data_IF_205553143771
#
_entry.id   IF_205553143771
#
_cell.length_a   1.000
_cell.length_b   1.000
_cell.length_c   1.000
_cell.angle_alpha   90.00
_cell.angle_beta   90.00
_cell.angle_gamma   90.00
#
_symmetry.space_group_name_H-M   'P 1'
#
loop_
_entity.id
_entity.type
_entity.pdbx_description
1 polymer ?
#
# COMPACT_ATOMS: atom_id res chain seq x y z
N UNK A 1 35.84 6.66 64.01
CA UNK A 1 35.05 7.75 63.80
C UNK A 1 35.00 7.85 61.80
N UNK A 2 33.45 7.75 62.26
CA UNK A 2 32.97 7.94 60.59
C UNK A 2 32.20 9.32 60.25
N UNK A 3 33.18 10.00 59.08
CA UNK A 3 32.79 11.47 58.64
C UNK A 3 31.39 10.55 57.93
N UNK A 4 30.60 11.39 58.38
CA UNK A 4 28.94 11.82 57.61
C UNK A 4 29.38 12.80 56.33
N UNK A 5 29.86 12.10 55.44
CA UNK A 5 29.87 12.94 54.01
C UNK A 5 28.95 13.28 53.46
N UNK A 6 28.15 14.39 54.19
CA UNK A 6 27.30 14.81 53.47
C UNK A 6 27.27 15.96 52.02
N UNK A 7 27.00 15.24 50.90
CA UNK A 7 26.87 15.29 49.79
C UNK A 7 25.74 17.13 49.45
N UNK A 8 26.57 18.07 49.11
CA UNK A 8 25.64 19.21 49.04
C UNK A 8 24.82 18.64 47.93
N UNK A 9 23.19 19.41 48.79
CA UNK A 9 22.43 18.98 48.17
C UNK A 9 21.97 20.38 46.63
N UNK A 10 21.72 19.34 45.31
CA UNK A 10 21.78 20.44 44.24
C UNK A 10 20.27 21.58 44.27
N UNK A 11 20.68 22.86 43.89
CA UNK A 11 19.99 23.70 43.90
C UNK A 11 18.74 24.15 43.10
N UNK A 12 17.39 24.84 42.79
CA UNK A 12 16.39 24.93 42.54
C UNK A 12 16.68 25.26 40.87
N UNK A 13 17.64 25.84 40.57
CA UNK A 13 18.07 26.49 38.81
C UNK A 13 18.60 25.04 38.85
N UNK A 14 19.67 24.34 39.38
CA UNK A 14 20.27 22.76 38.90
C UNK A 14 19.19 21.97 38.79
N UNK A 15 18.25 21.43 39.43
CA UNK A 15 16.86 21.03 39.55
C UNK A 15 15.86 20.94 37.67
N UNK A 16 16.06 22.29 37.77
CA UNK A 16 15.10 23.19 36.72
C UNK A 16 15.76 22.70 35.33
N UNK A 17 17.09 23.33 35.25
CA UNK A 17 17.71 22.46 34.17
C UNK A 17 18.01 20.85 34.06
N UNK A 18 18.05 20.47 34.90
CA UNK A 18 17.68 19.03 34.87
C UNK A 18 16.74 18.45 34.27
N UNK A 19 15.59 19.11 34.84
CA UNK A 19 14.21 18.21 34.45
C UNK A 19 14.29 19.26 32.91
N UNK A 20 14.46 20.28 32.27
CA UNK A 20 14.63 20.54 31.18
C UNK A 20 15.08 19.16 30.17
N UNK A 21 16.58 19.44 30.79
CA UNK A 21 17.58 18.40 29.72
C UNK A 21 16.01 16.86 29.72
N UNK A 22 16.16 16.37 30.77
CA UNK A 22 15.65 15.29 30.30
C UNK A 22 13.92 15.11 29.66
N UNK A 23 13.21 16.17 29.66
CA UNK A 23 12.20 16.61 29.17
C UNK A 23 12.56 17.01 27.48
N UNK A 24 13.73 17.51 27.37
CA UNK A 24 14.45 17.59 25.70
C UNK A 24 14.77 16.55 25.19
N UNK A 25 15.72 14.78 26.18
CA UNK A 25 15.48 13.98 25.52
C UNK A 25 14.69 13.10 25.43
N UNK A 26 13.41 13.00 26.29
CA UNK A 26 12.23 12.28 25.86
C UNK A 26 11.95 12.67 24.92
N UNK A 27 11.65 14.14 24.92
CA UNK A 27 11.02 14.71 23.57
C UNK A 27 11.93 14.17 22.38
N UNK A 28 13.30 13.95 22.23
CA UNK A 28 13.74 13.68 21.17
C UNK A 28 13.81 12.69 20.87
N UNK A 29 14.12 11.32 21.61
CA UNK A 29 13.78 10.17 21.69
C UNK A 29 12.46 9.41 21.24
N UNK A 30 11.66 10.42 21.62
CA UNK A 30 9.85 10.12 20.94
C UNK A 30 9.68 10.47 19.55
N UNK A 31 10.48 11.67 19.40
CA UNK A 31 10.77 11.81 17.74
C UNK A 31 11.34 11.01 16.84
N UNK A 32 12.44 10.48 17.79
CA UNK A 32 13.02 9.22 16.34
C UNK A 32 12.51 7.95 16.43
N UNK A 33 12.28 7.71 17.42
CA UNK A 33 11.35 6.42 17.69
C UNK A 33 9.82 6.70 16.47
N UNK A 34 9.07 7.92 16.57
CA UNK A 34 8.15 8.11 15.81
C UNK A 34 8.69 8.15 14.15
N UNK A 35 9.83 8.80 14.16
CA UNK A 35 10.57 8.79 12.47
C UNK A 35 10.71 7.46 12.28
N UNK A 36 11.38 6.41 13.14
CA UNK A 36 11.70 5.30 13.01
C UNK A 36 10.68 4.27 12.30
N UNK A 37 9.40 4.37 13.19
CA UNK A 37 8.12 3.77 12.48
C UNK A 37 7.43 3.60 11.28
N UNK A 38 7.95 4.91 10.68
CA UNK A 38 7.50 5.83 9.54
C UNK A 38 8.32 5.01 8.37
N UNK A 39 9.35 3.85 8.42
CA UNK A 39 10.06 4.04 7.81
C UNK A 39 10.07 2.72 6.91
N UNK A 40 9.61 2.75 5.94
CA UNK A 40 9.28 1.45 5.17
C UNK A 40 7.61 1.17 4.60
N UNK A 41 7.03 2.36 5.24
CA UNK A 41 5.43 2.50 5.36
C UNK A 41 5.37 3.62 4.00
N UNK A 42 4.66 2.66 3.06
CA UNK A 42 4.40 3.35 1.81
C UNK A 42 3.10 3.94 1.59
N UNK A 43 2.10 3.85 2.64
CA UNK A 43 0.53 4.54 2.79
C UNK A 43 0.71 5.67 1.98
N UNK A 44 -0.37 5.34 0.50
CA UNK A 44 -0.95 6.61 -0.07
C UNK A 44 0.06 6.40 -1.24
N UNK A 45 0.95 5.69 -1.60
CA UNK A 45 1.48 5.33 -2.78
C UNK A 45 0.56 4.87 -3.69
N UNK A 46 0.83 6.04 -5.19
CA UNK A 46 0.13 6.05 -6.22
C UNK A 46 0.82 6.25 -7.03
N UNK A 47 1.66 5.61 -7.63
CA UNK A 47 2.47 5.42 -9.13
C UNK A 47 1.79 5.54 -10.53
N UNK A 48 2.50 6.14 -11.60
CA UNK A 48 1.59 6.66 -12.34
C UNK A 48 2.25 4.92 -13.17
N UNK A 49 0.89 4.76 -13.91
CA UNK A 49 0.77 3.40 -14.24
C UNK A 49 0.90 3.50 -16.42
N UNK A 50 1.27 2.55 -16.83
CA UNK A 50 2.07 2.83 -18.61
C UNK A 50 0.21 3.03 -19.64
N UNK A 51 -0.97 2.31 -18.24
CA UNK A 51 -2.43 2.38 -18.71
C UNK A 51 -3.34 3.01 -17.61
N UNK A 52 -4.07 4.61 -18.08
CA UNK A 52 -5.26 5.22 -16.83
C UNK A 52 -6.13 3.94 -17.22
N UNK A 53 -5.78 3.53 -16.09
CA UNK A 53 -7.01 2.05 -15.46
C UNK A 53 -7.54 2.77 -14.23
N UNK A 54 -9.62 2.63 -14.43
CA UNK A 54 -9.80 3.54 -13.38
C UNK A 54 -10.45 2.12 -12.90
N UNK A 55 -10.81 1.93 -11.88
CA UNK A 55 -11.38 0.44 -11.09
C UNK A 55 -12.76 1.55 -10.52
N UNK A 56 -12.59 2.62 -10.22
CA UNK A 56 -13.95 3.50 -9.93
C UNK A 56 -14.71 3.53 -11.53
N UNK A 57 -14.83 3.17 -12.87
CA UNK A 57 -15.57 2.93 -13.69
C UNK A 57 -16.12 1.25 -13.87
N UNK A 58 -14.99 0.27 -13.81
CA UNK A 58 -15.27 -1.01 -13.70
C UNK A 58 -15.66 -1.73 -12.45
N UNK A 59 -15.69 -1.59 -11.51
CA UNK A 59 -16.35 -1.58 -10.36
C UNK A 59 -17.14 -0.96 -9.89
N UNK A 60 -17.03 0.64 -9.68
CA UNK A 60 -18.10 1.50 -8.67
C UNK A 60 -19.29 1.45 -9.64
N UNK A 61 -18.67 1.94 -10.82
CA UNK A 61 -20.35 1.86 -11.83
C UNK A 61 -20.49 0.83 -12.79
N UNK A 62 -19.92 0.30 -13.23
CA UNK A 62 -20.36 -1.03 -13.74
C UNK A 62 -20.83 -2.00 -13.06
N UNK A 63 -20.14 -2.60 -11.78
CA UNK A 63 -20.38 -3.59 -10.63
C UNK A 63 -19.63 -4.77 -11.46
N UNK A 64 -18.50 -4.78 -12.12
CA UNK A 64 -17.91 -5.61 -12.75
C UNK A 64 -17.41 -6.21 -10.97
N UNK A 65 -17.21 -7.60 -11.04
CA UNK A 65 -16.78 -8.46 -9.69
C UNK A 65 -14.79 -8.65 -9.92
N UNK A 66 -14.87 -8.61 -8.53
CA UNK A 66 -12.94 -8.09 -8.16
C UNK A 66 -12.63 -9.11 -9.02
N UNK A 67 -12.60 -10.81 -8.42
CA UNK A 67 -12.34 -11.66 -9.33
C UNK A 67 -12.77 -12.02 -10.88
N UNK A 68 -13.29 -11.26 -11.88
CA UNK A 68 -13.61 -11.34 -13.01
C UNK A 68 -11.87 -11.07 -13.80
N UNK A 69 -11.31 -9.98 -12.82
CA UNK A 69 -10.26 -9.43 -13.54
C UNK A 69 -9.08 -10.60 -12.44
N UNK A 70 -9.30 -10.39 -11.07
CA UNK A 70 -8.29 -10.97 -10.25
C UNK A 70 -8.43 -12.44 -10.40
N UNK A 71 -8.68 -13.00 -11.14
CA UNK A 71 -9.01 -14.82 -10.90
C UNK A 71 -7.78 -15.80 -10.28
N UNK A 72 -6.94 -14.97 -10.02
CA UNK A 72 -6.20 -15.99 -9.12
C UNK A 72 -6.53 -15.87 -7.35
N UNK A 73 -7.79 -14.85 -6.85
CA UNK A 73 -7.15 -14.57 -5.70
C UNK A 73 -8.30 -15.81 -4.70
N UNK A 74 -8.72 -16.80 -5.73
CA UNK A 74 -9.63 -17.57 -4.80
C UNK A 74 -8.97 -18.78 -4.78
N UNK A 75 -7.88 -19.26 -5.98
CA UNK A 75 -7.38 -20.34 -6.09
C UNK A 75 -5.87 -20.14 -5.81
N UNK A 76 -5.12 -19.46 -5.65
CA UNK A 76 -3.22 -19.33 -5.67
C UNK A 76 -3.25 -18.00 -4.14
N UNK A 77 -1.76 -18.08 -4.51
CA UNK A 77 -0.80 -17.30 -3.49
C UNK A 77 -1.44 -15.67 -3.94
N UNK A 78 -1.26 -15.82 -5.10
CA UNK A 78 -1.38 -14.51 -5.72
C UNK A 78 -2.85 -14.06 -6.37
N UNK A 79 -3.54 -12.70 -6.17
CA UNK A 79 -4.26 -12.71 -7.08
C UNK A 79 -4.36 -12.45 -8.48
N UNK A 80 -3.28 -11.67 -8.68
CA UNK A 80 -2.67 -11.30 -10.17
C UNK A 80 -3.29 -10.35 -10.77
N UNK A 81 -2.40 -10.10 -11.68
CA UNK A 81 -3.49 -8.84 -12.87
C UNK A 81 -3.81 -9.55 -14.34
N UNK A 82 -4.68 -9.50 -14.74
CA UNK A 82 -5.06 -9.99 -15.88
C UNK A 82 -4.30 -9.71 -16.96
N UNK A 83 -4.16 -11.02 -17.85
CA UNK A 83 -3.27 -10.73 -19.29
C UNK A 83 -4.50 -9.43 -19.72
N UNK A 84 -3.63 -8.97 -20.88
CA UNK A 84 -4.19 -7.77 -21.82
C UNK A 84 -5.47 -8.08 -22.24
N UNK A 85 -5.48 -9.22 -22.67
CA UNK A 85 -6.51 -10.31 -23.68
C UNK A 85 -8.02 -10.32 -22.90
N UNK A 86 -7.99 -10.43 -21.42
CA UNK A 86 -9.00 -9.70 -20.93
C UNK A 86 -9.93 -8.56 -20.96
N UNK A 87 -9.02 -7.63 -21.02
CA UNK A 87 -9.66 -5.85 -21.14
C UNK A 87 -10.20 -6.44 -22.65
N UNK A 88 -9.60 -6.88 -23.66
CA UNK A 88 -10.51 -6.63 -25.23
C UNK A 88 -12.12 -7.49 -24.72
N UNK A 89 -12.21 -8.47 -24.01
CA UNK A 89 -13.41 -9.06 -23.91
C UNK A 89 -14.78 -8.24 -24.15
N UNK A 90 -14.32 -6.90 -23.97
CA UNK A 90 -15.30 -5.45 -23.63
C UNK A 90 -14.89 -4.37 -24.95
N UNK A 91 -13.65 -4.55 -24.37
CA UNK A 91 -13.01 -2.90 -25.12
C UNK A 91 -12.92 -3.34 -26.88
N UNK A 92 -13.03 -4.61 -27.43
CA UNK A 92 -12.96 -4.72 -28.86
C UNK A 92 -14.69 -4.10 -29.60
N UNK A 93 -15.47 -3.38 -28.45
CA UNK A 93 -16.65 -2.86 -28.65
C UNK A 93 -16.54 -1.70 -28.08
N UNK A 94 -16.43 -1.47 -27.23
CA UNK A 94 -16.56 -0.39 -26.11
C UNK A 94 -15.05 0.34 -26.21
N UNK A 95 -15.47 1.84 -26.22
CA UNK A 95 -14.23 2.85 -26.23
C UNK A 95 -12.82 2.36 -27.05
N UNK A 96 -12.93 1.93 -28.48
CA UNK A 96 -11.89 1.10 -29.02
C UNK A 96 -11.18 2.23 -29.49
N UNK A 97 -11.97 3.29 -29.57
CA UNK A 97 -10.96 4.43 -30.42
C UNK A 97 -9.91 5.40 -29.49
N UNK A 98 -10.35 5.01 -27.67
CA UNK A 98 -9.67 5.70 -26.92
C UNK A 98 -7.73 5.33 -26.89
N UNK A 99 -7.37 6.41 -26.40
CA UNK A 99 -5.94 6.05 -26.66
C UNK A 99 -5.39 5.18 -25.80
N UNK A 100 -5.88 4.97 -24.39
CA UNK A 100 -5.30 3.77 -23.41
C UNK A 100 -5.92 2.66 -23.62
N UNK A 101 -7.20 1.97 -24.48
CA UNK A 101 -7.36 1.33 -25.17
C UNK A 101 -6.85 0.73 -26.77
N UNK A 102 -5.97 1.76 -26.94
CA UNK A 102 -4.99 1.41 -27.79
C UNK A 102 -3.55 0.72 -27.55
N UNK A 103 -3.21 1.06 -26.63
CA UNK A 103 -1.77 0.64 -26.07
C UNK A 103 -2.63 -0.39 -25.24
N UNK A 104 -3.83 -1.49 -25.35
CA UNK A 104 -3.82 -2.66 -24.23
C UNK A 104 -4.11 -3.67 -26.05
N UNK A 105 -4.71 -2.40 -27.08
CA UNK A 105 -4.57 -3.32 -28.33
C UNK A 105 -3.32 -3.34 -28.96
N UNK A 106 -2.56 -2.50 -29.17
CA UNK A 106 -1.26 -2.89 -29.01
C UNK A 106 -0.35 -3.69 -28.52
N UNK A 107 -0.32 -3.61 -26.76
CA UNK A 107 0.10 -4.64 -26.86
C UNK A 107 -0.51 -6.31 -26.80
N UNK A 108 -1.38 -6.77 -27.07
CA UNK A 108 -1.96 -7.80 -27.28
C UNK A 108 -1.54 -8.10 -28.54
N UNK A 109 -1.94 -7.21 -29.78
CA UNK A 109 -1.02 -7.77 -31.34
C UNK A 109 -0.19 -7.90 -31.73
N UNK A 110 0.92 -6.71 -30.68
CA UNK A 110 2.64 -7.31 -30.59
C UNK A 110 3.09 -8.44 -29.42
N UNK A 111 1.94 -8.89 -28.50
CA UNK A 111 2.34 -10.37 -27.57
C UNK A 111 3.00 -9.65 -26.94
N UNK A 112 2.93 -8.71 -26.29
CA UNK A 112 4.13 -7.72 -25.46
C UNK A 112 3.25 -7.67 -24.16
N UNK A 113 3.93 -8.06 -23.08
CA UNK A 113 3.01 -7.78 -21.70
C UNK A 113 3.04 -6.26 -21.39
N UNK A 114 1.94 -5.81 -20.49
CA UNK A 114 1.63 -4.63 -19.81
C UNK A 114 2.74 -4.17 -18.72
N UNK A 115 3.46 -3.62 -18.83
CA UNK A 115 4.84 -3.62 -17.37
C UNK A 115 3.86 -2.56 -16.29
N UNK A 116 3.00 -3.29 -15.61
CA UNK A 116 2.15 -2.84 -14.17
C UNK A 116 3.21 -2.50 -13.41
N UNK A 117 3.45 -0.80 -12.88
CA UNK A 117 3.93 -0.75 -11.16
C UNK A 117 3.36 -0.97 -10.12
N UNK A 118 3.80 -2.30 -9.66
CA UNK A 118 3.18 -2.97 -8.35
C UNK A 118 3.19 -1.69 -7.01
N UNK A 119 1.63 -1.91 -6.94
CA UNK A 119 1.60 -0.70 -5.69
C UNK A 119 1.58 -1.68 -4.33
N UNK A 120 0.98 -2.62 -4.31
CA UNK A 120 1.30 -3.72 -3.20
C UNK A 120 2.24 -4.64 -3.13
N UNK A 121 3.66 -4.33 -2.34
CA UNK A 121 4.71 -5.48 -2.11
C UNK A 121 4.74 -5.74 -0.81
N UNK A 122 4.96 -6.82 -0.54
CA UNK A 122 5.55 -7.24 0.73
C UNK A 122 7.51 -8.23 0.41
N UNK A 123 7.71 -8.03 1.58
CA UNK A 123 9.09 -8.55 1.66
C UNK A 123 9.11 -10.04 1.24
N UNK A 124 10.27 -10.62 0.24
CA UNK A 124 9.93 -11.89 -0.35
C UNK A 124 10.06 -13.24 1.10
N UNK A 125 10.58 -12.69 2.32
CA UNK A 125 10.74 -13.69 3.44
C UNK A 125 9.41 -13.89 4.16
N UNK A 126 7.83 -13.08 3.47
CA UNK A 126 6.96 -13.09 3.98
C UNK A 126 5.88 -13.84 3.17
N UNK A 127 5.94 -14.79 3.91
CA UNK A 127 4.74 -16.11 3.11
C UNK A 127 3.00 -15.32 3.37
N UNK A 128 2.08 -14.87 2.06
CA UNK A 128 1.20 -14.61 2.20
C UNK A 128 0.25 -15.55 0.90
N UNK A 129 -0.94 -15.79 1.31
CA UNK A 129 -1.78 -16.39 -0.02
C UNK A 129 -3.04 -15.88 0.21
N UNK A 130 -3.33 -15.51 -1.05
CA UNK A 130 -4.47 -14.97 -1.09
C UNK A 130 -5.78 -15.80 -0.80
N UNK A 131 -6.20 -16.77 -1.61
CA UNK A 131 -6.96 -18.02 -1.43
C UNK A 131 -7.38 -18.05 0.05
N UNK A 132 -6.42 -18.44 1.01
CA UNK A 132 -6.55 -19.06 2.53
C UNK A 132 -7.75 -17.56 2.81
N UNK A 133 -7.67 -16.10 2.60
CA UNK A 133 -8.48 -15.42 2.90
C UNK A 133 -9.55 -15.00 2.40
N UNK A 134 -9.66 -15.35 0.72
CA UNK A 134 -10.74 -15.40 0.54
C UNK A 134 -11.85 -15.77 0.45
N UNK A 135 -11.15 -17.52 0.57
CA UNK A 135 -12.08 -18.59 0.86
C UNK A 135 -13.16 -18.97 2.22
N UNK A 136 -12.25 -18.04 3.67
CA UNK A 136 -12.37 -17.78 4.44
C UNK A 136 -13.57 -16.21 4.44
N UNK A 137 -14.09 -16.30 3.54
CA UNK A 137 -14.58 -14.89 3.41
C UNK A 137 -14.14 -13.28 3.47
N UNK A 138 -13.22 -12.87 3.92
CA UNK A 138 -12.49 -12.16 4.05
C UNK A 138 -12.73 -11.22 2.93
N UNK A 139 -13.30 -9.93 3.58
CA UNK A 139 -13.72 -8.90 2.32
C UNK A 139 -12.52 -8.60 2.21
N UNK A 140 -12.89 -7.89 0.53
CA UNK A 140 -11.26 -7.26 0.01
C UNK A 140 -10.98 -5.95 0.14
N UNK A 141 -11.74 -5.29 0.70
CA UNK A 141 -11.92 -3.81 0.87
C UNK A 141 -11.25 -3.78 2.62
N UNK A 142 -11.39 -5.16 3.26
CA UNK A 142 -10.49 -4.54 4.65
C UNK A 142 -9.38 -4.83 4.53
N UNK A 143 -8.64 -4.93 3.23
CA UNK A 143 -7.31 -4.93 3.20
C UNK A 143 -6.98 -3.93 2.35
N UNK A 144 -7.39 -3.74 0.41
CA UNK A 144 -7.36 -3.30 -0.23
C UNK A 144 -7.73 -1.22 -0.02
N UNK A 145 -8.48 -1.44 1.46
CA UNK A 145 -9.73 -0.39 1.20
C UNK A 145 -10.48 0.02 0.28
N UNK A 146 -11.55 1.41 -0.16
CA UNK A 146 -12.72 1.11 -0.81
C UNK A 146 -12.48 1.56 -2.78
N UNK A 147 -12.10 -0.14 -3.11
CA UNK A 147 -10.93 0.15 -4.48
C UNK A 147 -12.03 0.26 -5.16
N UNK A 148 -13.46 0.52 -5.13
CA UNK A 148 -14.70 0.73 -5.91
C UNK A 148 -14.49 2.67 -6.04
N UNK A 149 -13.88 2.97 -5.12
CA UNK A 149 -13.78 4.20 -5.40
C UNK A 149 -12.27 5.04 -6.12
N UNK A 150 -11.34 4.11 -6.25
CA UNK A 150 -10.34 4.41 -6.99
C UNK A 150 -10.42 5.12 -8.25
N UNK A 151 -10.38 5.81 -8.50
CA UNK A 151 -10.18 6.37 -10.47
C UNK A 151 -8.77 6.29 -10.86
N UNK A 152 -7.71 6.75 -10.25
CA UNK A 152 -6.43 5.85 -10.77
C UNK A 152 -5.94 5.15 -10.19
N UNK A 153 -5.42 4.17 -10.79
CA UNK A 153 -4.47 3.05 -10.20
C UNK A 153 -3.30 2.98 -11.49
#
# INVERSE_FOLDING_TARGET
MREHDTKPKAGPVAKLAAALLLIGLATLVAWLVRAGMKVGVNQGYSPDQPIAFSHKIHVGENKIDCRYCHFGAEQGRHAGIPPANVCLNCHNKIKKDSPEIQKIAKAVAENKPIEWVKVHNLPDFVYFNHSQHVNAGVDCRSCHGPVETMGRM
#
